data_IF_578383848506
#
_entry.id   IF_578383848506
#
_cell.length_a   1.000
_cell.length_b   1.000
_cell.length_c   1.000
_cell.angle_alpha   90.00
_cell.angle_beta   90.00
_cell.angle_gamma   90.00
#
_symmetry.space_group_name_H-M   'P 1'
#
loop_
_entity.id
_entity.type
_entity.pdbx_description
1 polymer ?
#
# COMPACT_ATOMS: atom_id res chain seq x y z
N UNK A 1 -26.91 -14.56 9.70
CA UNK A 1 -25.92 -13.24 10.34
C UNK A 1 -24.55 -13.86 10.67
N UNK A 2 -24.23 -14.34 9.73
CA UNK A 2 -22.48 -15.05 9.67
C UNK A 2 -21.81 -14.43 8.18
N UNK A 3 -21.21 -13.65 8.20
CA UNK A 3 -20.26 -13.59 6.78
C UNK A 3 -19.30 -12.50 6.96
N UNK A 4 -19.60 -11.01 7.59
CA UNK A 4 -18.59 -10.37 7.58
C UNK A 4 -16.54 -10.77 8.33
N UNK A 5 -16.99 -11.12 9.12
CA UNK A 5 -15.58 -11.77 10.23
C UNK A 5 -15.25 -12.71 9.50
N UNK A 6 -15.97 -13.87 8.84
CA UNK A 6 -15.22 -15.29 8.75
C UNK A 6 -14.35 -14.60 6.97
N UNK A 7 -15.50 -13.60 6.04
CA UNK A 7 -14.13 -13.41 4.91
C UNK A 7 -13.19 -12.23 5.45
N UNK A 8 -13.48 -11.31 6.25
CA UNK A 8 -12.12 -10.68 6.26
C UNK A 8 -10.97 -11.34 6.93
N UNK A 9 -11.36 -12.54 8.00
CA UNK A 9 -10.09 -13.65 8.49
C UNK A 9 -9.75 -14.40 6.99
N UNK A 10 -10.30 -14.88 6.18
CA UNK A 10 -10.75 -15.68 5.11
C UNK A 10 -9.11 -14.38 4.18
N UNK A 11 -9.62 -13.17 4.05
CA UNK A 11 -8.64 -11.85 2.84
C UNK A 11 -7.05 -11.54 4.15
N UNK A 12 -7.01 -12.00 5.42
CA UNK A 12 -6.26 -12.09 6.31
C UNK A 12 -5.07 -13.18 5.99
N UNK A 13 -6.10 -14.11 5.70
CA UNK A 13 -5.08 -15.32 6.00
C UNK A 13 -4.54 -15.27 4.14
N UNK A 14 -5.22 -14.37 3.51
CA UNK A 14 -4.67 -14.78 1.91
C UNK A 14 -3.79 -13.81 1.86
N UNK A 15 -3.81 -12.76 2.48
CA UNK A 15 -3.11 -11.76 2.21
C UNK A 15 -1.45 -12.44 2.94
N UNK A 16 -1.14 -12.87 4.35
CA UNK A 16 -0.47 -13.45 5.08
C UNK A 16 0.24 -14.24 4.19
N UNK A 17 -0.75 -15.24 3.53
CA UNK A 17 0.15 -16.54 2.61
C UNK A 17 0.21 -15.46 1.19
N UNK A 18 0.34 -14.51 0.70
CA UNK A 18 0.57 -13.76 -0.57
C UNK A 18 1.74 -13.23 -0.30
N UNK A 19 2.19 -12.13 1.25
CA UNK A 19 3.03 -12.19 1.84
C UNK A 19 4.62 -13.47 1.99
N UNK A 20 4.25 -14.35 2.11
CA UNK A 20 5.09 -15.38 2.05
C UNK A 20 5.45 -16.22 0.69
N UNK A 21 4.24 -15.91 0.42
CA UNK A 21 4.20 -16.84 -1.46
C UNK A 21 5.26 -16.43 -2.12
N UNK A 22 4.68 -14.71 -2.17
CA UNK A 22 5.32 -13.62 -3.48
C UNK A 22 6.39 -13.82 -3.24
N UNK A 23 7.40 -13.69 -2.34
CA UNK A 23 9.29 -13.82 -2.38
C UNK A 23 9.32 -14.95 -3.39
N UNK A 24 8.53 -16.27 -3.00
CA UNK A 24 9.22 -17.47 -4.02
C UNK A 24 8.27 -17.53 -5.52
N UNK A 25 7.28 -16.58 -6.10
CA UNK A 25 6.86 -16.25 -6.98
C UNK A 25 7.61 -15.49 -7.72
N UNK A 26 8.88 -14.17 -7.49
CA UNK A 26 10.05 -13.82 -7.66
C UNK A 26 11.19 -14.66 -7.50
N UNK A 27 11.62 -15.68 -6.81
CA UNK A 27 12.81 -16.73 -7.16
C UNK A 27 12.20 -17.67 -8.68
N UNK A 28 11.19 -17.57 -8.48
CA UNK A 28 10.67 -18.73 -9.79
C UNK A 28 11.10 -17.84 -11.08
N UNK A 29 10.77 -16.05 -11.29
CA UNK A 29 10.57 -15.93 -11.96
C UNK A 29 11.86 -15.14 -12.39
N UNK A 30 12.97 -15.03 -11.47
CA UNK A 30 13.87 -14.80 -11.32
C UNK A 30 14.97 -15.63 -12.48
N UNK A 31 14.83 -16.80 -11.52
CA UNK A 31 15.54 -18.44 -12.10
C UNK A 31 15.08 -18.66 -13.91
N UNK A 32 13.44 -18.21 -14.12
CA UNK A 32 12.92 -18.58 -15.37
C UNK A 32 14.03 -18.07 -16.27
N UNK A 33 14.32 -16.50 -15.55
CA UNK A 33 14.66 -15.25 -16.73
C UNK A 33 16.36 -15.28 -17.46
N UNK A 34 16.66 -16.14 -15.82
CA UNK A 34 18.50 -16.54 -15.83
C UNK A 34 18.70 -17.68 -16.85
N UNK A 35 17.92 -18.54 -16.84
CA UNK A 35 17.64 -20.53 -17.72
C UNK A 35 17.44 -19.21 -18.98
N UNK A 36 16.95 -18.67 -19.06
CA UNK A 36 16.20 -18.25 -20.70
C UNK A 36 17.81 -16.75 -21.30
N UNK A 37 17.99 -16.15 -20.47
CA UNK A 37 19.28 -15.31 -20.73
C UNK A 37 20.37 -16.46 -20.99
N UNK A 38 20.73 -17.59 -20.57
CA UNK A 38 21.82 -18.47 -20.95
C UNK A 38 22.62 -18.17 -19.72
N UNK A 39 22.79 -17.33 -18.45
CA UNK A 39 23.09 -17.14 -17.71
C UNK A 39 23.50 -17.54 -16.27
N UNK A 40 22.67 -18.86 -16.01
CA UNK A 40 22.31 -19.97 -15.34
C UNK A 40 22.06 -21.05 -15.93
N UNK A 41 22.74 -22.28 -15.61
CA UNK A 41 22.19 -23.66 -16.08
C UNK A 41 21.42 -24.30 -14.22
N UNK A 42 20.26 -24.95 -14.22
CA UNK A 42 20.05 -25.85 -13.42
C UNK A 42 20.56 -26.20 -12.99
N UNK A 43 21.92 -27.12 -13.44
CA UNK A 43 22.38 -27.92 -12.56
C UNK A 43 23.48 -27.21 -11.56
N UNK A 44 23.05 -25.82 -11.66
CA UNK A 44 24.66 -24.96 -10.43
C UNK A 44 23.81 -24.02 -9.46
N UNK A 45 22.65 -24.61 -10.11
CA UNK A 45 21.62 -24.11 -8.46
C UNK A 45 21.28 -25.23 -7.09
N UNK A 46 22.29 -24.68 -6.23
CA UNK A 46 22.07 -25.19 -4.94
C UNK A 46 21.05 -24.53 -4.42
N UNK A 47 20.49 -25.93 -3.37
CA UNK A 47 19.19 -25.62 -2.31
C UNK A 47 19.22 -23.98 -1.36
N UNK A 48 21.04 -24.00 -1.41
CA UNK A 48 21.08 -23.13 -0.16
C UNK A 48 21.24 -21.45 -0.98
N UNK A 49 21.42 -21.45 -2.54
CA UNK A 49 21.72 -20.15 -3.06
C UNK A 49 19.86 -19.94 -3.11
N UNK A 50 18.86 -20.88 -3.32
CA UNK A 50 17.54 -20.63 -3.38
C UNK A 50 17.28 -20.03 -2.22
N UNK A 51 17.44 -20.49 -0.80
CA UNK A 51 17.22 -20.37 -0.15
C UNK A 51 17.76 -18.62 0.31
N UNK A 52 19.33 -18.51 -0.04
CA UNK A 52 19.45 -17.20 0.01
C UNK A 52 18.58 -16.13 -0.69
N UNK A 53 18.81 -16.69 -2.06
CA UNK A 53 17.80 -15.49 -2.55
C UNK A 53 15.88 -15.28 -1.92
N UNK A 54 15.57 -16.14 -1.69
CA UNK A 54 14.67 -16.12 -1.52
C UNK A 54 14.06 -15.23 -0.10
N UNK A 55 15.09 -15.13 1.00
CA UNK A 55 15.61 -14.12 1.85
C UNK A 55 16.09 -13.01 1.28
N UNK A 56 16.60 -12.30 0.48
CA UNK A 56 17.00 -11.57 0.03
C UNK A 56 15.42 -10.75 -0.46
N UNK A 57 14.81 -11.15 -1.22
CA UNK A 57 13.30 -11.31 -1.51
C UNK A 57 12.64 -10.63 -0.14
N UNK A 58 12.62 -11.80 0.73
CA UNK A 58 11.58 -11.12 1.71
C UNK A 58 12.37 -9.74 2.50
N UNK A 59 13.90 -9.80 2.84
CA UNK A 59 14.03 -8.66 3.37
C UNK A 59 14.11 -7.16 2.06
N UNK A 60 13.70 -7.59 0.96
CA UNK A 60 13.55 -6.69 -0.12
C UNK A 60 11.96 -5.75 -0.07
N UNK A 61 11.19 -7.01 0.03
CA UNK A 61 9.50 -6.98 -0.09
C UNK A 61 9.43 -6.22 1.28
N UNK A 62 10.03 -6.41 2.72
CA UNK A 62 9.79 -5.71 3.67
C UNK A 62 10.22 -4.57 3.74
N UNK A 63 11.37 -4.05 2.98
CA UNK A 63 12.00 -2.97 3.42
C UNK A 63 10.65 -1.93 2.24
N UNK A 64 10.50 -2.58 1.31
CA UNK A 64 9.54 -1.86 0.17
C UNK A 64 8.45 -1.27 1.05
N UNK A 65 7.84 -2.54 1.42
CA UNK A 65 6.58 -2.18 2.13
C UNK A 65 6.92 -1.29 3.49
N UNK A 66 7.97 -1.35 4.06
CA UNK A 66 8.02 -0.02 5.13
C UNK A 66 8.20 1.34 4.25
N UNK A 67 8.78 0.89 3.37
CA UNK A 67 9.05 2.68 2.33
C UNK A 67 7.98 3.11 2.04
N UNK A 68 7.04 2.05 1.16
CA UNK A 68 5.13 2.40 1.22
C UNK A 68 4.20 2.96 2.48
N UNK A 69 4.77 2.35 3.17
CA UNK A 69 4.26 2.85 4.52
C UNK A 69 4.75 4.06 5.03
N UNK A 70 5.89 4.40 4.82
CA UNK A 70 6.74 5.49 5.16
C UNK A 70 6.02 6.96 4.37
N UNK A 71 6.03 6.57 2.84
CA UNK A 71 5.71 7.87 2.43
C UNK A 71 3.99 8.01 2.50
N UNK A 72 3.14 6.91 2.65
CA UNK A 72 1.42 6.81 2.85
C UNK A 72 1.62 7.46 4.44
N UNK A 73 2.14 7.12 5.13
CA UNK A 73 2.28 7.73 6.48
C UNK A 73 2.66 9.36 6.72
N UNK A 74 3.64 9.62 5.74
CA UNK A 74 3.85 11.04 5.56
C UNK A 74 3.00 12.28 4.56
N UNK A 75 2.33 11.18 3.68
CA UNK A 75 1.75 11.88 3.22
C UNK A 75 0.33 12.53 4.25
N UNK A 76 -0.39 11.19 4.45
CA UNK A 76 -1.33 11.07 5.35
C UNK A 76 -1.18 12.41 6.45
N UNK A 77 -0.22 12.56 6.99
CA UNK A 77 0.15 13.63 8.33
C UNK A 77 0.02 15.38 7.79
N UNK A 78 0.70 15.50 6.15
CA UNK A 78 0.95 16.68 5.54
C UNK A 78 -0.33 17.08 5.09
N UNK A 79 -1.11 16.02 4.10
CA UNK A 79 -2.34 16.32 3.48
C UNK A 79 -3.59 17.07 3.99
N UNK A 80 -3.75 15.79 4.83
CA UNK A 80 -5.05 15.77 5.78
C UNK A 80 -5.38 16.84 6.34
N UNK A 81 -3.97 17.92 7.08
CA UNK A 81 -4.72 19.05 7.71
C UNK A 81 -5.38 20.23 6.68
N UNK A 82 -4.21 20.20 5.87
CA UNK A 82 -4.65 21.40 4.84
C UNK A 82 -5.92 21.18 4.10
N UNK A 83 -6.26 19.67 4.00
CA UNK A 83 -7.83 19.87 2.88
C UNK A 83 -9.48 19.90 3.64
N UNK A 84 -8.37 19.52 5.47
CA UNK A 84 -9.49 19.79 6.44
C UNK A 84 -9.81 21.15 6.31
N UNK A 85 -8.40 21.95 6.52
CA UNK A 85 -8.68 23.38 7.34
C UNK A 85 -9.09 24.25 5.65
N UNK A 86 -8.74 23.54 4.23
CA UNK A 86 -9.83 24.47 3.38
C UNK A 86 -11.06 24.14 3.21
N UNK A 87 -11.62 22.90 3.66
CA UNK A 87 -12.98 22.96 3.70
C UNK A 87 -13.84 23.77 4.73
N UNK A 88 -12.94 24.17 6.18
CA UNK A 88 -13.44 24.52 7.18
C UNK A 88 -13.61 26.29 6.78
N UNK A 89 -12.49 26.61 6.08
CA UNK A 89 -12.40 27.79 6.11
C UNK A 89 -13.73 28.35 4.51
N UNK A 90 -13.88 27.58 4.35
CA UNK A 90 -15.04 28.03 3.17
C UNK A 90 -16.41 27.86 2.93
N UNK A 91 -17.48 27.75 4.68
CA UNK A 91 -17.89 27.68 5.51
C UNK A 91 -18.50 29.01 6.04
N UNK A 92 -17.58 29.89 5.97
CA UNK A 92 -17.88 31.06 6.82
C UNK A 92 -17.76 32.53 6.08
N UNK A 93 -18.04 32.45 4.92
CA UNK A 93 -18.10 33.32 3.81
C UNK A 93 -19.96 33.93 3.47
N UNK A 94 -20.71 33.48 4.03
CA UNK A 94 -22.05 33.55 3.75
C UNK A 94 -22.73 34.04 4.93
N UNK A 95 -21.85 35.03 5.35
CA UNK A 95 -22.81 35.86 6.33
C UNK A 95 -22.55 37.35 6.46
N UNK A 96 -22.71 38.11 5.37
CA UNK A 96 -22.71 39.37 5.09
C UNK A 96 -23.60 39.67 4.41
N UNK A 97 -24.68 40.15 3.82
CA UNK A 97 -25.12 41.39 3.20
C UNK A 97 -26.93 41.51 3.83
N UNK A 98 -26.79 42.25 4.21
CA UNK A 98 -28.02 43.24 4.44
C UNK A 98 -29.31 43.46 5.15
N UNK A 99 -29.71 43.00 6.39
CA UNK A 99 -30.91 43.55 6.77
C UNK A 99 -30.67 45.29 6.77
N UNK A 100 -31.64 45.84 6.26
CA UNK A 100 -31.78 47.44 6.61
C UNK A 100 -33.57 47.44 6.02
N UNK A 101 -34.30 47.88 6.74
CA UNK A 101 -35.74 48.45 6.72
C UNK A 101 -35.87 49.23 6.22
N UNK A 102 -36.98 49.14 5.56
CA UNK A 102 -37.74 50.54 5.35
C UNK A 102 -39.37 49.91 4.84
N UNK A 103 -40.57 49.78 5.38
CA UNK A 103 -41.33 50.70 6.01
C UNK A 103 -42.81 51.41 4.70
N UNK A 104 -43.96 50.93 5.23
CA UNK A 104 -45.14 50.71 4.62
C UNK A 104 -45.47 52.12 3.81
N UNK A 105 -46.61 51.80 2.64
CA UNK A 105 -47.47 52.66 2.02
C UNK A 105 -48.79 51.51 1.51
#
# INVERSE_FOLDING_TARGET
MVSSDSQTRLSLLIIGLLVIFAPAFFVLLTLEFLILSGDLLLSDVTPLALLELYILDLVFLLVFAYAVYRVTSWTFEHQLPSVLDALEDGEDDNDADETQSDDGS
#
